data_IF_756476297998
#
_entry.id   IF_756476297998
#
_cell.length_a   1.000
_cell.length_b   1.000
_cell.length_c   1.000
_cell.angle_alpha   90.00
_cell.angle_beta   90.00
_cell.angle_gamma   90.00
#
_symmetry.space_group_name_H-M   'P 1'
#
loop_
_entity.id
_entity.type
_entity.pdbx_description
1 polymer ?
#
# COMPACT_ATOMS: atom_id res chain seq x y z
N UNK A 1 7.77 -16.18 -15.17
CA UNK A 1 8.48 -16.19 -14.06
C UNK A 1 9.81 -16.13 -14.68
N UNK A 2 10.81 -15.68 -13.92
CA UNK A 2 12.44 -15.34 -14.15
C UNK A 2 12.62 -16.21 -13.57
N UNK A 3 13.57 -17.23 -13.95
CA UNK A 3 14.72 -18.01 -13.24
C UNK A 3 15.03 -17.86 -11.97
N UNK A 4 15.76 -16.94 -12.20
CA UNK A 4 16.64 -15.90 -10.81
C UNK A 4 15.42 -15.64 -9.67
N UNK A 5 14.34 -15.29 -10.13
CA UNK A 5 13.45 -14.73 -8.82
C UNK A 5 12.74 -16.23 -8.52
N UNK A 6 12.61 -17.22 -9.25
CA UNK A 6 11.65 -18.41 -8.95
C UNK A 6 12.72 -19.64 -7.83
N UNK A 7 14.25 -19.11 -8.51
CA UNK A 7 15.01 -19.69 -7.22
C UNK A 7 15.25 -19.08 -6.51
N UNK A 8 15.17 -17.89 -5.61
CA UNK A 8 15.21 -16.74 -4.70
C UNK A 8 13.79 -17.10 -4.07
N UNK A 9 12.62 -17.99 -4.57
CA UNK A 9 11.16 -17.74 -3.97
C UNK A 9 11.63 -19.26 -3.48
N UNK A 10 12.48 -20.34 -3.98
CA UNK A 10 12.25 -22.26 -3.57
C UNK A 10 12.88 -21.58 -2.26
N UNK A 11 14.63 -20.55 -2.66
CA UNK A 11 15.61 -20.87 -1.43
C UNK A 11 14.50 -20.20 -0.01
N UNK A 12 13.66 -19.51 0.13
CA UNK A 12 13.06 -18.53 1.04
C UNK A 12 12.00 -19.88 1.43
N UNK A 13 11.85 -20.78 0.25
CA UNK A 13 10.46 -21.61 0.90
C UNK A 13 10.73 -22.82 2.04
N UNK A 14 12.35 -22.92 1.27
CA UNK A 14 12.75 -24.00 1.89
C UNK A 14 13.37 -23.36 3.18
N UNK A 15 13.81 -22.15 3.35
CA UNK A 15 14.03 -21.38 5.04
C UNK A 15 13.50 -21.61 5.70
N UNK A 16 11.88 -21.14 5.13
CA UNK A 16 10.52 -21.69 5.79
C UNK A 16 10.35 -22.78 6.46
N UNK A 17 9.88 -23.73 5.80
CA UNK A 17 10.20 -25.35 6.14
C UNK A 17 11.24 -26.29 6.98
N UNK A 18 12.17 -25.23 6.91
CA UNK A 18 13.33 -25.98 7.65
C UNK A 18 13.17 -24.86 9.18
N UNK A 19 12.72 -23.86 9.46
CA UNK A 19 12.95 -22.93 10.19
C UNK A 19 12.05 -23.67 11.53
N UNK A 20 12.46 -23.56 12.70
CA UNK A 20 11.77 -24.50 13.93
C UNK A 20 10.86 -23.71 14.34
N UNK A 21 10.33 -22.62 13.75
CA UNK A 21 8.93 -21.96 14.37
C UNK A 21 7.69 -22.52 13.08
N UNK A 22 6.68 -23.01 13.85
CA UNK A 22 5.30 -23.12 12.82
C UNK A 22 4.30 -21.88 13.52
N UNK A 23 4.77 -20.72 13.54
CA UNK A 23 3.95 -19.80 13.78
C UNK A 23 4.59 -18.27 12.30
N UNK A 24 3.70 -18.33 11.74
CA UNK A 24 3.74 -16.84 10.40
C UNK A 24 3.60 -15.60 11.47
N UNK A 25 4.75 -14.84 11.31
CA UNK A 25 4.13 -13.31 11.80
C UNK A 25 3.86 -12.67 10.07
N UNK A 26 2.65 -12.70 9.74
CA UNK A 26 2.25 -12.02 8.44
C UNK A 26 1.89 -10.56 8.38
N UNK A 27 2.99 -9.41 7.86
CA UNK A 27 2.54 -8.61 8.10
C UNK A 27 2.01 -7.96 6.35
N UNK A 28 1.22 -7.09 6.17
CA UNK A 28 1.01 -7.09 4.79
C UNK A 28 0.38 -5.54 4.45
N UNK A 29 0.39 -5.07 3.71
CA UNK A 29 -0.18 -3.70 3.10
C UNK A 29 -1.66 -3.40 3.47
N UNK A 30 -2.57 -2.64 3.73
CA UNK A 30 -3.83 -2.46 3.55
C UNK A 30 -4.88 -1.98 2.73
N UNK A 31 -4.32 -2.21 1.89
CA UNK A 31 -5.10 -1.66 0.00
C UNK A 31 -5.51 -2.88 -0.66
N UNK A 32 -5.95 -3.09 -1.86
CA UNK A 32 -6.36 -4.20 -2.39
C UNK A 32 -5.24 -5.00 -2.46
N UNK A 33 -3.94 -4.66 -3.08
CA UNK A 33 -3.05 -5.36 -3.24
C UNK A 33 -2.68 -5.95 -2.24
N UNK A 34 -2.20 -5.33 -1.25
CA UNK A 34 -2.27 -5.36 0.08
C UNK A 34 -2.58 -6.46 0.64
N UNK A 35 -4.04 -6.69 1.14
CA UNK A 35 -5.25 -7.29 1.40
C UNK A 35 -5.39 -8.67 0.51
N UNK A 36 -5.12 -8.59 -0.75
CA UNK A 36 -5.16 -10.38 -1.94
C UNK A 36 -3.83 -10.90 -1.35
N UNK A 37 -2.82 -10.20 -1.34
CA UNK A 37 -1.49 -10.72 -0.79
C UNK A 37 -1.74 -11.53 0.16
N UNK A 38 -1.91 -10.91 1.51
CA UNK A 38 -2.11 -11.08 2.49
C UNK A 38 -3.35 -12.72 2.72
N UNK A 39 -4.64 -12.05 1.99
CA UNK A 39 -4.93 -13.74 1.73
C UNK A 39 -4.31 -15.13 1.13
N UNK A 40 -4.19 -14.76 0.00
CA UNK A 40 -3.20 -15.62 -0.55
C UNK A 40 -2.15 -16.41 0.36
N UNK A 41 -0.76 -15.63 0.90
CA UNK A 41 0.21 -15.94 1.97
C UNK A 41 -0.77 -17.03 3.01
N UNK A 42 -1.72 -16.03 3.52
CA UNK A 42 -2.38 -16.59 5.24
C UNK A 42 -2.83 -18.28 4.52
N UNK A 43 -3.57 -17.99 3.33
CA UNK A 43 -4.43 -19.31 3.08
C UNK A 43 -3.57 -20.60 2.74
N UNK A 44 -2.33 -19.83 1.98
CA UNK A 44 -1.01 -20.71 1.67
C UNK A 44 -0.54 -21.50 2.98
N UNK A 45 -0.19 -20.69 4.11
CA UNK A 45 0.50 -21.15 5.15
C UNK A 45 -0.25 -21.89 6.11
N UNK A 46 -1.42 -21.83 6.21
CA UNK A 46 -2.58 -22.21 6.82
C UNK A 46 -2.33 -23.98 6.20
N UNK A 47 -2.83 -24.02 4.78
CA UNK A 47 -2.40 -25.05 4.41
C UNK A 47 -1.79 -26.34 4.15
N UNK A 48 -0.09 -25.75 4.57
CA UNK A 48 1.17 -26.34 5.56
C UNK A 48 0.95 -26.35 7.08
N UNK A 49 0.10 -26.55 7.78
CA UNK A 49 -0.05 -26.61 8.87
C UNK A 49 0.32 -25.16 9.78
N UNK A 50 0.77 -24.25 9.66
CA UNK A 50 1.38 -22.92 9.89
C UNK A 50 0.24 -22.19 10.67
N UNK A 51 0.44 -21.53 11.65
CA UNK A 51 -0.82 -20.85 12.52
C UNK A 51 -0.35 -19.29 11.58
N UNK A 52 -1.25 -19.02 11.33
CA UNK A 52 -0.65 -17.53 10.78
C UNK A 52 -1.59 -16.40 11.87
N UNK A 53 -0.37 -15.39 12.31
CA UNK A 53 -0.79 -14.23 12.54
C UNK A 53 -0.52 -13.09 11.64
N UNK A 54 -1.82 -12.96 11.43
CA UNK A 54 -2.45 -11.63 10.29
C UNK A 54 -2.51 -10.13 10.55
N UNK A 55 -1.51 -9.16 10.42
CA UNK A 55 -2.03 -8.08 10.99
C UNK A 55 -0.96 -7.27 9.48
N UNK A 56 -2.18 -6.05 9.72
CA UNK A 56 -2.28 -5.53 8.31
C UNK A 56 -1.53 -3.84 8.68
N UNK A 57 -1.03 -3.36 7.58
CA UNK A 57 -0.24 -2.22 7.90
C UNK A 57 -0.17 -1.23 7.06
N UNK A 58 -0.60 0.25 7.26
CA UNK A 58 -0.39 1.02 6.50
C UNK A 58 1.25 1.67 6.01
N UNK A 59 2.34 1.64 6.96
CA UNK A 59 4.04 1.62 6.70
C UNK A 59 4.43 0.68 7.68
N UNK A 60 5.73 0.79 6.97
CA UNK A 60 6.60 0.37 8.02
C UNK A 60 7.32 0.99 8.56
N UNK A 61 6.47 1.59 9.85
CA UNK A 61 6.97 3.02 10.67
C UNK A 61 8.18 2.48 11.60
N UNK A 62 9.35 3.33 11.67
CA UNK A 62 10.62 2.91 12.70
C UNK A 62 10.60 2.02 13.58
N UNK A 63 9.29 2.68 14.65
CA UNK A 63 9.09 2.49 15.97
C UNK A 63 8.42 1.04 16.08
N UNK A 64 7.47 0.95 14.91
CA UNK A 64 6.90 -0.42 14.83
C UNK A 64 8.21 -1.29 14.52
N UNK A 65 8.88 -1.37 13.31
CA UNK A 65 9.66 -2.30 13.07
C UNK A 65 10.67 -2.68 13.93
N UNK A 66 11.23 -1.66 14.94
CA UNK A 66 12.10 -1.97 16.32
C UNK A 66 11.09 -2.85 16.86
N UNK A 67 10.09 -2.91 17.58
CA UNK A 67 9.15 -3.36 17.93
C UNK A 67 8.82 -4.90 17.96
N UNK A 68 8.60 -5.08 16.56
CA UNK A 68 8.63 -6.64 15.76
C UNK A 68 10.23 -7.36 15.98
N UNK A 69 11.59 -6.48 15.64
CA UNK A 69 12.48 -6.87 15.73
C UNK A 69 12.96 -7.22 17.48
N UNK A 70 12.31 -6.80 18.64
CA UNK A 70 12.57 -7.28 19.34
C UNK A 70 11.75 -9.41 19.64
N UNK A 71 11.08 -9.66 18.87
CA UNK A 71 11.01 -10.94 18.52
C UNK A 71 12.36 -11.74 18.29
N UNK A 72 12.43 -13.30 18.86
CA UNK A 72 13.66 -13.66 18.44
C UNK A 72 13.12 -15.11 17.79
N UNK A 73 13.67 -15.98 16.88
CA UNK A 73 13.26 -17.13 16.60
C UNK A 73 11.96 -17.34 16.11
N UNK A 74 11.58 -16.58 14.85
CA UNK A 74 10.47 -16.39 14.26
C UNK A 74 10.49 -15.90 12.76
N UNK A 75 9.47 -16.45 12.12
CA UNK A 75 9.37 -16.26 10.74
C UNK A 75 8.46 -14.79 11.11
N UNK A 76 8.93 -14.15 9.89
CA UNK A 76 8.17 -12.92 9.74
C UNK A 76 7.93 -12.45 8.60
N UNK A 77 6.93 -12.37 7.29
CA UNK A 77 6.53 -12.56 6.02
C UNK A 77 6.31 -11.17 6.21
N UNK A 78 6.80 -10.06 5.55
CA UNK A 78 5.89 -8.64 4.90
C UNK A 78 5.73 -8.86 3.62
N UNK A 79 4.81 -8.54 3.06
CA UNK A 79 3.84 -8.70 1.56
C UNK A 79 2.98 -7.29 1.12
N UNK A 80 3.61 -6.82 -0.10
CA UNK A 80 3.45 -5.64 -0.54
C UNK A 80 4.12 -4.24 0.32
N UNK A 81 5.15 -4.27 1.14
CA UNK A 81 5.77 -3.32 1.32
C UNK A 81 7.23 -4.23 1.76
N UNK A 82 8.47 -3.38 2.09
CA UNK A 82 9.75 -3.43 2.98
C UNK A 82 10.47 -3.83 1.80
N UNK A 83 10.36 -4.25 0.16
CA UNK A 83 11.56 -3.85 -0.78
C UNK A 83 12.60 -3.44 -0.55
N UNK A 84 12.42 -2.26 -0.59
CA UNK A 84 13.28 -1.04 0.23
C UNK A 84 13.71 -0.75 1.05
N UNK A 85 13.50 -1.19 1.56
CA UNK A 85 13.88 -0.97 3.36
C UNK A 85 14.69 -2.45 3.79
N UNK A 86 15.35 -3.33 3.14
CA UNK A 86 15.19 -4.41 3.41
C UNK A 86 16.70 -4.38 4.22
N UNK A 87 17.75 -3.63 3.49
CA UNK A 87 19.01 -3.13 4.29
C UNK A 87 18.43 -2.47 6.07
N UNK A 88 17.92 -1.87 5.76
CA UNK A 88 17.05 -1.58 7.81
C UNK A 88 16.92 -2.71 8.60
N UNK A 89 15.74 -3.63 7.93
CA UNK A 89 15.71 -4.62 8.08
C UNK A 89 16.51 -5.84 8.41
N UNK A 90 18.00 -5.87 7.77
CA UNK A 90 18.54 -6.77 8.00
C UNK A 90 19.10 -6.44 9.22
N UNK A 91 19.67 -4.95 9.33
CA UNK A 91 20.34 -4.47 10.62
C UNK A 91 19.98 -4.98 11.87
N UNK A 92 18.25 -4.72 11.73
CA UNK A 92 17.32 -4.88 12.83
C UNK A 92 16.96 -6.14 13.47
N UNK A 93 17.40 -7.16 12.00
CA UNK A 93 17.15 -8.23 12.76
C UNK A 93 18.46 -8.99 13.22
N UNK A 94 19.42 -8.44 12.28
CA UNK A 94 21.13 -9.02 12.91
C UNK A 94 20.54 -11.11 13.20
N UNK A 95 20.14 -11.70 12.07
CA UNK A 95 20.26 -12.81 12.19
C UNK A 95 18.98 -13.48 12.90
N UNK A 96 17.96 -12.81 13.75
CA UNK A 96 17.99 -13.72 15.24
C UNK A 96 16.63 -14.59 14.30
N UNK A 97 15.61 -13.82 13.54
CA UNK A 97 14.82 -14.32 13.11
C UNK A 97 14.96 -14.31 11.20
N UNK A 98 13.73 -15.57 10.92
CA UNK A 98 14.05 -15.56 9.32
C UNK A 98 12.54 -14.65 8.77
N UNK A 99 13.18 -14.00 7.97
CA UNK A 99 12.18 -12.30 7.43
C UNK A 99 12.25 -13.00 5.45
N UNK A 100 10.87 -12.75 5.28
CA UNK A 100 10.94 -12.93 3.91
C UNK A 100 10.17 -11.57 3.62
N UNK A 101 10.69 -11.07 2.33
CA UNK A 101 9.49 -10.09 1.82
C UNK A 101 9.55 -10.36 0.16
N UNK A 102 8.38 -10.58 0.53
CA UNK A 102 7.27 -10.39 -0.91
C UNK A 102 6.75 -9.01 -1.57
N UNK A 103 7.64 -8.21 -2.30
CA UNK A 103 6.91 -6.68 -2.23
C UNK A 103 7.19 -6.78 -4.00
N UNK A 104 7.32 -5.58 -4.48
CA UNK A 104 7.14 -4.94 -5.66
C UNK A 104 7.76 -3.76 -6.15
N UNK A 105 7.65 -3.09 -5.22
CA UNK A 105 7.95 -1.16 -5.13
C UNK A 105 9.56 -1.49 -5.10
N UNK A 106 10.04 -0.52 -5.44
CA UNK A 106 11.51 -0.10 -5.69
C UNK A 106 12.36 -0.81 -4.17
N UNK A 107 13.19 -1.67 -4.55
CA UNK A 107 13.96 -2.95 -3.88
C UNK A 107 15.48 -2.66 -3.38
N UNK A 108 15.69 -3.19 -2.09
CA UNK A 108 17.32 -2.90 -2.14
C UNK A 108 17.86 -4.51 -1.58
N UNK A 109 19.05 -4.71 -2.22
CA UNK A 109 19.08 -6.24 -1.50
C UNK A 109 19.48 -5.90 0.20
N UNK A 110 18.77 -7.46 0.77
CA UNK A 110 19.26 -7.74 1.72
C UNK A 110 20.21 -7.94 2.32
N UNK A 111 20.77 -7.33 3.69
CA UNK A 111 22.69 -7.77 3.86
C UNK A 111 22.76 -8.89 5.33
N UNK A 112 21.24 -9.29 5.47
CA UNK A 112 21.04 -10.19 6.53
C UNK A 112 20.85 -11.60 5.68
N UNK A 113 21.22 -12.74 5.73
CA UNK A 113 21.33 -14.10 5.23
C UNK A 113 19.98 -14.45 6.17
N UNK A 114 19.49 -14.13 6.72
CA UNK A 114 18.13 -14.86 6.79
C UNK A 114 17.03 -13.50 6.71
N UNK A 115 17.60 -12.93 5.93
CA UNK A 115 16.44 -11.85 5.29
C UNK A 115 16.51 -12.22 4.17
N UNK A 116 15.42 -12.68 3.41
CA UNK A 116 15.71 -12.93 1.40
C UNK A 116 14.40 -12.33 1.13
N UNK A 117 14.99 -11.48 0.46
CA UNK A 117 14.06 -10.54 -0.31
C UNK A 117 13.56 -11.26 -1.50
N UNK A 118 12.53 -11.45 -1.93
CA UNK A 118 12.15 -12.06 -3.04
C UNK A 118 10.79 -10.71 -4.16
N UNK A 119 11.35 -9.41 -3.96
CA UNK A 119 11.32 -8.40 -4.87
C UNK A 119 11.36 -8.72 -6.06
N UNK A 120 10.47 -8.99 -6.90
CA UNK A 120 10.38 -8.85 -9.09
C UNK A 120 11.91 -7.85 -9.21
N UNK A 121 11.64 -6.55 -8.33
CA UNK A 121 12.42 -5.42 -8.59
C UNK A 121 13.83 -5.55 -8.79
N UNK A 122 14.57 -6.63 -8.25
CA UNK A 122 15.76 -6.95 -8.38
C UNK A 122 15.94 -8.17 -8.77
N UNK A 123 15.07 -8.89 -9.87
CA UNK A 123 15.59 -9.39 -10.96
C UNK A 123 15.36 -8.94 -11.94
N UNK A 124 14.86 -7.57 -12.58
CA UNK A 124 14.75 -6.96 -13.36
C UNK A 124 13.06 -6.59 -14.27
N UNK A 125 11.76 -7.23 -13.28
CA UNK A 125 10.76 -6.80 -13.28
C UNK A 125 10.24 -5.30 -13.05
N UNK A 126 9.46 -4.91 -13.46
CA UNK A 126 9.12 -3.49 -12.98
C UNK A 126 7.94 -3.71 -12.56
N UNK A 127 7.80 -3.24 -10.89
CA UNK A 127 6.21 -3.06 -10.05
C UNK A 127 5.18 -2.22 -10.55
N UNK A 128 5.35 -1.51 -10.96
CA UNK A 128 5.06 -0.21 -11.48
C UNK A 128 4.35 -0.67 -13.04
N UNK A 129 4.28 -2.16 -13.42
CA UNK A 129 4.20 -2.61 -14.59
C UNK A 129 3.97 -3.53 -15.06
N UNK A 130 4.60 -4.75 -14.49
CA UNK A 130 4.46 -5.50 -14.78
C UNK A 130 4.63 -7.44 -13.85
N UNK A 131 4.20 -6.69 -12.80
CA UNK A 131 4.02 -7.58 -11.61
C UNK A 131 3.37 -7.09 -10.11
N UNK A 132 2.30 -7.01 -9.81
CA UNK A 132 2.42 -6.55 -7.96
C UNK A 132 2.09 -7.79 -7.33
N UNK A 133 2.43 -7.20 -5.65
CA UNK A 133 2.99 -7.65 -4.57
C UNK A 133 1.54 -8.89 -4.43
N UNK A 134 0.49 -9.21 -4.79
CA UNK A 134 -0.23 -10.43 -5.33
C UNK A 134 -0.26 -11.14 -6.04
N UNK A 135 0.28 -10.66 -7.38
CA UNK A 135 1.12 -11.53 -8.27
C UNK A 135 2.06 -12.43 -7.63
N UNK A 136 3.20 -11.99 -6.60
CA UNK A 136 4.48 -12.06 -6.27
C UNK A 136 4.11 -12.85 -5.37
N UNK A 137 3.17 -13.08 -4.79
CA UNK A 137 2.51 -13.78 -3.35
C UNK A 137 1.89 -15.17 -4.12
N UNK A 138 1.64 -14.92 -5.18
CA UNK A 138 0.42 -15.72 -5.63
C UNK A 138 1.69 -17.02 -6.16
N UNK A 139 2.63 -16.73 -7.25
CA UNK A 139 3.52 -17.10 -7.47
C UNK A 139 4.18 -18.15 -6.06
N UNK A 140 4.60 -17.40 -5.69
CA UNK A 140 5.49 -17.76 -4.37
C UNK A 140 4.70 -19.03 -3.77
N UNK A 141 3.56 -18.82 -3.32
CA UNK A 141 2.19 -19.57 -2.94
C UNK A 141 1.77 -21.49 -3.87
N UNK A 142 2.39 -20.76 -5.35
CA UNK A 142 1.91 -21.90 -5.93
C UNK A 142 3.20 -22.83 -6.15
N UNK A 143 4.17 -22.30 -6.15
CA UNK A 143 5.87 -23.21 -6.03
C UNK A 143 5.72 -23.85 -4.33
N UNK A 144 5.17 -23.08 -3.53
CA UNK A 144 4.94 -23.76 -2.11
C UNK A 144 4.03 -25.26 -2.26
N UNK A 145 3.29 -24.83 -3.16
CA UNK A 145 2.15 -25.71 -2.94
C UNK A 145 1.39 -25.67 -4.56
N UNK A 146 1.17 -26.77 -5.35
CA UNK A 146 0.51 -26.70 -6.69
C UNK A 146 -0.74 -26.49 -6.61
N UNK A 147 -1.63 -26.77 -5.34
CA UNK A 147 -3.00 -26.81 -4.86
C UNK A 147 -3.66 -24.96 -4.94
N UNK A 148 -2.54 -24.17 -4.72
CA UNK A 148 -3.19 -22.93 -4.56
C UNK A 148 -3.22 -22.52 -5.92
N UNK A 149 -3.24 -23.00 -6.64
CA UNK A 149 -3.53 -22.73 -8.41
C UNK A 149 -5.42 -22.14 -7.92
N UNK A 150 -6.12 -22.59 -7.15
CA UNK A 150 -7.44 -21.91 -6.80
C UNK A 150 -7.36 -21.07 -6.17
N UNK A 151 -5.93 -20.37 -6.26
CA UNK A 151 -6.32 -18.81 -5.45
C UNK A 151 -6.06 -17.68 -6.61
N UNK A 152 -5.97 -18.12 -8.11
CA UNK A 152 -5.56 -16.84 -9.26
C UNK A 152 -6.54 -16.02 -8.92
N UNK A 153 -7.77 -15.73 -8.56
CA UNK A 153 -8.74 -15.04 -8.91
C UNK A 153 -8.30 -14.01 -7.34
N UNK A 154 -8.07 -14.75 -5.88
CA UNK A 154 -7.97 -13.25 -5.52
C UNK A 154 -6.57 -12.47 -5.97
N UNK A 155 -5.40 -12.92 -6.77
CA UNK A 155 -4.47 -12.87 -6.84
C UNK A 155 -4.59 -11.63 -8.28
N UNK A 156 -5.78 -12.31 -9.31
CA UNK A 156 -6.17 -11.15 -10.19
C UNK A 156 -6.70 -10.06 -9.55
N UNK A 157 -7.22 -10.25 -8.58
CA UNK A 157 -8.31 -8.90 -7.86
C UNK A 157 -7.11 -7.76 -7.59
N UNK A 158 -6.00 -8.83 -6.56
CA UNK A 158 -4.61 -7.40 -6.88
C UNK A 158 -4.30 -6.68 -7.95
N UNK A 159 -3.75 -7.51 -8.80
CA UNK A 159 -3.23 -7.26 -10.15
C UNK A 159 -4.14 -6.31 -11.24
N UNK A 160 -5.08 -6.22 -11.06
CA UNK A 160 -6.16 -5.33 -11.36
C UNK A 160 -6.64 -4.01 -10.44
N UNK A 161 -6.27 -4.45 -8.99
CA UNK A 161 -7.29 -3.48 -7.78
C UNK A 161 -5.73 -2.20 -8.03
N UNK A 162 -4.49 -2.80 -8.39
CA UNK A 162 -3.16 -1.66 -7.80
C UNK A 162 -2.91 -0.66 -9.08
N UNK A 163 -4.02 -0.68 -10.17
CA UNK A 163 -3.88 -0.02 -11.12
C UNK A 163 -2.73 0.29 -12.46
N UNK A 164 -1.73 -0.31 -12.21
CA UNK A 164 -1.17 -0.58 -13.41
C UNK A 164 -1.15 -0.94 -14.69
N UNK A 165 -1.68 -0.03 -15.29
CA UNK A 165 -2.07 -0.70 -16.82
C UNK A 165 -1.47 0.44 -17.71
N UNK A 166 -1.26 -0.85 -19.05
CA UNK A 166 -0.10 0.00 -20.21
C UNK A 166 -1.60 -0.21 -20.87
N UNK A 167 -1.89 1.14 -21.91
CA UNK A 167 -3.03 1.07 -22.98
C UNK A 167 -4.33 0.45 -21.91
N UNK A 168 -4.56 0.97 -20.97
CA UNK A 168 -5.96 0.41 -20.59
C UNK A 168 -6.24 -1.05 -19.66
N UNK A 169 -4.97 -1.55 -20.20
CA UNK A 169 -4.62 -3.18 -19.65
C UNK A 169 -3.57 -3.62 -18.82
N UNK A 170 -3.62 -4.75 -17.92
CA UNK A 170 -2.76 -5.56 -16.92
C UNK A 170 -1.29 -5.52 -18.10
N UNK A 171 -0.69 -5.82 -17.22
CA UNK A 171 0.31 -5.71 -18.36
C UNK A 171 1.54 -7.56 -17.21
N UNK A 172 2.44 -7.75 -17.78
CA UNK A 172 3.83 -8.60 -18.28
C UNK A 172 2.92 -9.91 -17.11
N UNK A 173 3.62 -10.07 -16.24
CA UNK A 173 3.18 -11.56 -15.17
C UNK A 173 1.33 -11.40 -14.46
N UNK A 174 0.77 -10.12 -14.43
CA UNK A 174 -0.12 -9.47 -13.99
C UNK A 174 -0.83 -9.88 -15.37
N UNK A 175 -1.05 -9.59 -16.41
CA UNK A 175 -1.50 -10.54 -17.43
C UNK A 175 -1.45 -11.47 -17.57
N UNK A 176 -0.48 -12.62 -17.38
CA UNK A 176 -0.69 -14.23 -17.19
C UNK A 176 -1.30 -13.94 -16.20
N UNK A 177 -1.45 -14.06 -15.10
CA UNK A 177 -2.76 -14.50 -13.86
C UNK A 177 -3.86 -14.61 -14.29
N UNK A 178 -3.86 -12.87 -14.88
CA UNK A 178 -5.45 -12.68 -15.39
C UNK A 178 -6.25 -13.41 -16.48
N UNK A 179 -5.30 -13.99 -17.19
CA UNK A 179 -5.50 -14.95 -18.13
C UNK A 179 -5.90 -16.29 -17.88
N UNK A 180 -4.97 -16.69 -16.62
CA UNK A 180 -5.20 -18.37 -15.89
C UNK A 180 -6.69 -17.69 -15.89
N UNK A 181 -6.66 -16.66 -14.83
CA UNK A 181 -8.48 -16.55 -14.16
C UNK A 181 -9.46 -16.70 -14.87
N UNK A 182 -9.26 -16.20 -16.37
CA UNK A 182 -10.16 -16.32 -17.55
C UNK A 182 -10.33 -17.52 -18.17
N UNK A 183 -9.18 -18.25 -18.83
CA UNK A 183 -9.01 -19.63 -18.65
C UNK A 183 -9.85 -20.83 -17.68
N UNK A 184 -9.94 -20.54 -16.88
CA UNK A 184 -10.82 -20.92 -15.15
C UNK A 184 -12.21 -20.45 -15.10
N UNK A 185 -12.56 -19.46 -16.05
CA UNK A 185 -14.14 -18.50 -16.59
C UNK A 185 -14.29 -17.95 -14.71
N UNK A 186 -13.13 -17.59 -14.35
CA UNK A 186 -13.67 -16.25 -12.99
C UNK A 186 -13.21 -14.75 -13.11
N UNK A 187 -13.07 -14.43 -14.33
CA UNK A 187 -12.73 -13.06 -15.24
C UNK A 187 -13.55 -14.03 -16.34
N UNK A 188 -14.18 -12.14 -16.66
CA UNK A 188 -14.65 -11.96 -17.77
C UNK A 188 -13.93 -10.93 -18.93
N UNK A 189 -13.89 -10.34 -19.64
CA UNK A 189 -13.24 -9.01 -20.03
C UNK A 189 -14.59 -8.41 -20.81
N UNK A 190 -14.77 -6.71 -20.84
CA UNK A 190 -15.54 -5.97 -21.03
C UNK A 190 -15.01 -5.41 -22.26
N UNK A 191 -14.75 -5.86 -23.48
CA UNK A 191 -13.87 -4.95 -24.52
C UNK A 191 -14.33 -3.31 -24.72
N UNK A 192 -16.20 -2.87 -24.30
CA UNK A 192 -15.94 -1.76 -24.13
C UNK A 192 -15.51 -0.95 -23.30
N UNK A 193 -14.86 -1.61 -22.13
CA UNK A 193 -14.34 -0.91 -20.97
C UNK A 193 -13.03 -0.55 -21.04
N UNK A 194 -12.29 -0.09 -20.08
CA UNK A 194 -10.94 0.59 -19.97
C UNK A 194 -10.15 -0.21 -18.30
N UNK A 195 -9.13 -0.14 -17.96
CA UNK A 195 -8.89 -0.25 -16.76
C UNK A 195 -9.59 -1.28 -15.73
N UNK A 196 -9.50 -1.10 -14.47
CA UNK A 196 -10.39 -1.77 -13.74
C UNK A 196 -12.01 -2.14 -14.03
N UNK A 197 -12.50 -1.43 -14.89
CA UNK A 197 -13.94 -1.80 -15.37
C UNK A 197 -14.03 -2.69 -16.03
N UNK A 198 -12.70 -2.97 -17.02
CA UNK A 198 -12.97 -4.08 -18.21
C UNK A 198 -13.62 -4.94 -17.37
N UNK A 199 -12.50 -5.27 -16.29
CA UNK A 199 -12.47 -6.99 -15.81
C UNK A 199 -13.31 -7.02 -14.59
N UNK A 200 -14.53 -8.52 -15.23
CA UNK A 200 -15.49 -8.82 -14.65
C UNK A 200 -15.22 -10.08 -14.11
N UNK A 201 -15.50 -9.98 -12.87
CA UNK A 201 -15.01 -11.11 -11.67
C UNK A 201 -15.93 -11.68 -11.60
N UNK A 202 -16.09 -13.09 -11.42
CA UNK A 202 -17.36 -13.91 -11.11
C UNK A 202 -17.33 -14.09 -9.68
N UNK A 203 -18.29 -13.73 -8.68
CA UNK A 203 -18.36 -13.36 -7.75
C UNK A 203 -20.05 -14.31 -6.98
N UNK A 204 -19.26 -14.65 -6.07
CA UNK A 204 -21.08 -15.14 -4.86
C UNK A 204 -21.80 -14.28 -5.02
N UNK A 205 -21.95 -12.97 -5.34
CA UNK A 205 -22.58 -11.51 -5.72
C UNK A 205 -22.82 -11.38 -7.17
N UNK A 206 -22.43 -12.25 -7.86
CA UNK A 206 -22.75 -11.61 -9.35
C UNK A 206 -21.48 -11.64 -10.19
N UNK A 207 -21.66 -11.02 -11.37
CA UNK A 207 -20.35 -10.19 -12.31
C UNK A 207 -20.32 -8.92 -11.77
N UNK A 208 -19.04 -8.67 -10.80
CA UNK A 208 -18.57 -7.11 -10.36
C UNK A 208 -17.39 -6.82 -11.16
N UNK A 209 -17.31 -5.50 -11.60
CA UNK A 209 -15.69 -5.13 -12.57
C UNK A 209 -14.68 -4.92 -11.16
N UNK A 210 -13.71 -4.88 -11.71
CA UNK A 210 -12.55 -4.86 -11.24
C UNK A 210 -12.36 -3.44 -10.01
N UNK A 211 -12.73 -2.54 -10.62
CA UNK A 211 -12.71 -1.17 -9.86
C UNK A 211 -13.95 -1.12 -8.71
N UNK A 212 -14.65 -1.72 -8.65
CA UNK A 212 -15.75 -1.50 -7.67
C UNK A 212 -15.42 -2.83 -6.49
N UNK A 213 -14.46 -4.11 -7.01
CA UNK A 213 -14.17 -4.79 -5.78
C UNK A 213 -13.04 -4.08 -5.32
N UNK A 214 -12.13 -3.53 -5.98
CA UNK A 214 -10.62 -2.42 -5.81
C UNK A 214 -11.05 -1.33 -4.55
N UNK A 215 -12.55 -0.63 -4.81
CA UNK A 215 -13.47 0.71 -3.82
C UNK A 215 -13.76 -0.17 -2.83
N UNK A 216 -14.19 -1.74 -2.99
CA UNK A 216 -14.84 -2.43 -1.81
C UNK A 216 -13.80 -2.21 -0.67
N UNK A 217 -12.75 -3.23 -1.07
CA UNK A 217 -11.67 -3.50 -0.45
C UNK A 217 -10.89 -2.42 0.18
N UNK A 218 -10.44 -1.45 -0.85
CA UNK A 218 -9.67 -0.08 0.05
C UNK A 218 -10.30 0.63 0.98
N UNK A 219 -11.81 0.55 0.87
CA UNK A 219 -12.67 0.91 1.70
C UNK A 219 -12.50 0.35 3.72
N UNK A 220 -12.37 -1.32 2.94
CA UNK A 220 -12.09 -1.90 4.42
C UNK A 220 -11.20 -1.43 4.77
N UNK A 221 -9.81 -2.26 3.81
CA UNK A 221 -8.67 -1.47 4.35
C UNK A 221 -7.94 -0.26 4.25
N UNK A 222 -8.45 0.62 4.34
CA UNK A 222 -8.19 2.17 4.25
C UNK A 222 -9.03 2.65 5.62
N UNK A 223 -10.44 3.23 4.74
CA UNK A 223 -11.65 3.69 5.80
C UNK A 223 -11.29 2.99 6.66
N UNK A 224 -11.71 1.32 6.76
CA UNK A 224 -11.71 0.56 7.99
C UNK A 224 -10.73 0.45 8.93
N UNK A 225 -9.96 1.04 8.40
CA UNK A 225 -8.29 0.35 9.54
C UNK A 225 -8.09 -0.02 10.66
N UNK A 226 -8.47 1.38 11.63
CA UNK A 226 -9.00 0.98 13.15
C UNK A 226 -10.48 0.41 13.53
N UNK A 227 -11.23 -0.31 12.31
CA UNK A 227 -12.20 -0.87 12.86
C UNK A 227 -12.30 -2.51 12.15
N UNK A 228 -11.57 -2.91 12.77
CA UNK A 228 -11.24 -4.52 12.12
C UNK A 228 -11.58 -4.64 10.73
N UNK A 229 -11.74 -3.66 10.13
CA UNK A 229 -11.48 -3.77 8.15
C UNK A 229 -10.78 -4.72 7.56
N UNK A 230 -9.71 -4.74 7.58
CA UNK A 230 -8.31 -5.43 6.85
C UNK A 230 -8.90 -6.95 7.02
N UNK A 231 -8.63 -7.26 8.20
CA UNK A 231 -9.34 -8.60 8.56
C UNK A 231 -10.68 -9.22 7.73
N UNK A 232 -11.87 -8.18 7.78
CA UNK A 232 -12.72 -8.15 6.50
C UNK A 232 -13.05 -8.58 5.45
N UNK A 233 -11.86 -7.51 5.01
CA UNK A 233 -11.31 -7.54 3.76
C UNK A 233 -10.47 -9.09 3.46
N UNK A 234 -9.53 -9.59 4.09
CA UNK A 234 -8.89 -11.08 4.04
C UNK A 234 -9.77 -11.37 4.01
N UNK A 235 -10.95 -11.93 5.05
CA UNK A 235 -12.36 -13.04 4.74
C UNK A 235 -12.87 -12.50 3.60
N UNK A 236 -13.71 -11.40 3.00
CA UNK A 236 -13.67 -11.48 1.90
C UNK A 236 -13.05 -11.92 0.96
N UNK A 237 -11.75 -12.14 0.48
CA UNK A 237 -10.78 -12.61 -0.44
C UNK A 237 -11.01 -13.98 -0.53
N UNK A 238 -11.09 -14.38 0.82
CA UNK A 238 -10.75 -16.13 0.89
C UNK A 238 -12.16 -16.84 1.05
N UNK A 239 -13.51 -16.43 1.37
CA UNK A 239 -14.48 -16.05 1.42
C UNK A 239 -15.87 -16.15 0.71
N UNK A 240 -15.30 -14.77 0.10
CA UNK A 240 -16.42 -13.79 -0.88
C UNK A 240 -17.39 -12.89 0.28
N UNK A 241 -18.02 -12.12 -0.50
CA UNK A 241 -18.62 -10.96 -0.03
C UNK A 241 -20.08 -11.96 1.12
N UNK A 242 -20.32 -10.89 2.08
CA UNK A 242 -21.42 -11.52 2.72
C UNK A 242 -22.27 -10.27 3.14
N UNK A 243 -23.76 -10.16 4.08
CA UNK A 243 -23.93 -9.14 4.71
C UNK A 243 -23.31 -8.19 5.43
N UNK A 244 -22.12 -8.82 6.28
CA UNK A 244 -22.20 -8.41 7.41
C UNK A 244 -20.85 -7.57 6.87
N UNK A 245 -19.88 -8.03 5.65
CA UNK A 245 -19.24 -6.90 5.35
C UNK A 245 -19.66 -5.95 4.43
N UNK A 246 -20.94 -6.27 3.26
CA UNK A 246 -21.84 -5.10 3.18
C UNK A 246 -22.18 -4.21 4.02
N UNK A 247 -22.46 -4.28 5.06
CA UNK A 247 -22.93 -3.19 5.76
C UNK A 247 -22.11 -2.54 6.77
N UNK A 248 -20.53 -3.66 6.62
CA UNK A 248 -19.35 -2.58 7.41
C UNK A 248 -19.00 -1.55 6.14
N UNK A 249 -18.70 -2.21 4.94
CA UNK A 249 -18.39 -0.59 4.02
C UNK A 249 -19.53 0.25 3.73
N UNK A 250 -20.46 0.11 4.07
CA UNK A 250 -21.50 0.94 3.64
C UNK A 250 -21.58 1.94 5.02
N UNK A 251 -21.42 0.93 6.28
CA UNK A 251 -21.28 2.25 7.39
C UNK A 251 -20.15 2.81 7.46
N UNK A 252 -18.70 2.35 6.44
CA UNK A 252 -17.38 2.95 6.76
C UNK A 252 -17.31 4.32 5.78
N UNK A 253 -18.28 4.12 4.54
CA UNK A 253 -18.14 5.21 3.61
C UNK A 253 -19.06 6.25 4.08
N UNK A 254 -20.00 6.00 4.80
CA UNK A 254 -21.01 7.26 5.31
C UNK A 254 -20.00 7.97 6.33
N UNK A 255 -18.79 6.83 7.16
CA UNK A 255 -18.16 7.55 8.19
C UNK A 255 -17.14 8.68 7.26
N UNK A 256 -16.41 8.00 6.17
CA UNK A 256 -15.67 8.69 5.15
C UNK A 256 -16.59 10.08 4.69
N UNK A 257 -17.39 9.96 4.26
CA UNK A 257 -18.54 11.42 3.80
C UNK A 257 -18.81 12.31 4.84
N UNK A 258 -18.85 11.80 5.96
CA UNK A 258 -19.05 12.33 7.10
C UNK A 258 -17.74 13.53 7.58
N UNK A 259 -16.53 12.99 7.14
CA UNK A 259 -15.16 13.47 7.40
C UNK A 259 -15.04 14.30 6.87
N UNK A 260 -14.94 13.61 5.54
CA UNK A 260 -14.16 14.21 4.04
C UNK A 260 -15.14 15.88 4.09
N UNK A 261 -16.65 15.94 4.24
CA UNK A 261 -17.14 17.05 4.09
C UNK A 261 -17.67 17.88 5.57
N UNK A 262 -17.07 17.86 6.53
CA UNK A 262 -16.82 18.60 7.36
C UNK A 262 -15.58 18.93 7.42
N UNK A 263 -14.81 18.40 6.66
CA UNK A 263 -13.29 19.27 6.46
C UNK A 263 -13.14 19.82 5.33
N UNK A 264 -13.83 19.87 4.11
CA UNK A 264 -14.12 20.74 3.09
C UNK A 264 -14.52 21.82 3.36
N UNK A 265 -16.06 21.41 4.40
CA UNK A 265 -16.71 23.04 5.27
C UNK A 265 -15.51 23.93 6.04
N UNK A 266 -14.84 23.32 6.51
CA UNK A 266 -13.12 23.95 7.27
C UNK A 266 -12.47 24.69 6.58
N UNK A 267 -11.92 24.05 5.23
CA UNK A 267 -11.13 24.39 4.09
C UNK A 267 -11.75 26.04 3.67
N UNK A 268 -12.53 25.07 3.09
CA UNK A 268 -13.96 26.83 2.50
C UNK A 268 -14.28 27.84 3.53
N UNK A 269 -14.20 27.82 5.02
CA UNK A 269 -13.80 29.06 5.68
C UNK A 269 -12.55 29.44 5.80
N UNK A 270 -11.43 29.24 5.17
CA UNK A 270 -9.88 29.89 5.13
C UNK A 270 -9.28 29.13 6.30
N UNK A 271 -9.76 27.93 6.52
CA UNK A 271 -8.76 26.85 7.73
C UNK A 271 -7.35 26.75 6.80
N UNK A 272 -7.30 26.93 5.02
CA UNK A 272 -6.21 26.65 4.41
C UNK A 272 -5.33 27.73 4.38
N UNK A 273 -3.92 27.15 4.83
CA UNK A 273 -3.11 27.97 4.88
C UNK A 273 -1.96 28.35 3.48
N UNK A 274 -1.90 28.80 3.13
CA UNK A 274 -1.00 29.52 1.58
C UNK A 274 0.37 30.39 1.98
N UNK A 275 1.10 29.56 0.63
CA UNK A 275 2.40 30.33 0.84
C UNK A 275 2.66 30.87 -0.68
N UNK A 276 4.18 31.31 -0.61
CA UNK A 276 4.41 31.59 -2.46
C UNK A 276 3.53 30.27 -3.15
N UNK A 277 4.38 28.91 -3.09
CA UNK A 277 4.43 27.42 -3.99
C UNK A 277 3.22 26.64 -3.58
N UNK A 278 2.85 26.85 -2.16
CA UNK A 278 2.38 25.53 -1.48
C UNK A 278 1.10 26.08 -0.98
N UNK A 279 -0.14 25.26 -0.65
CA UNK A 279 -1.29 25.00 0.11
C UNK A 279 -1.11 24.15 0.98
N UNK A 280 -1.45 24.13 2.45
CA UNK A 280 -1.62 22.87 3.45
C UNK A 280 -2.57 23.53 4.27
N UNK A 281 -2.82 22.53 4.69
CA UNK A 281 -3.70 22.19 6.03
C UNK A 281 -3.34 20.88 6.92
N UNK A 282 -3.71 20.92 8.07
CA UNK A 282 -3.43 19.83 8.90
C UNK A 282 -4.98 19.53 9.40
N UNK A 283 -5.68 18.10 9.51
CA UNK A 283 -6.34 17.40 9.99
C UNK A 283 -6.64 16.77 11.22
N UNK A 284 -5.52 16.75 11.90
CA UNK A 284 -4.69 16.66 13.24
C UNK A 284 -5.27 15.00 13.16
N UNK A 285 -5.93 14.87 14.09
CA UNK A 285 -6.81 13.56 14.27
C UNK A 285 -8.63 13.75 14.19
N UNK A 286 -8.97 14.35 12.67
CA UNK A 286 -10.20 14.25 12.36
C UNK A 286 -10.99 13.53 12.17
N UNK A 287 -9.79 12.41 11.08
CA UNK A 287 -10.25 11.49 10.29
C UNK A 287 -10.60 10.29 10.96
N UNK A 288 -10.39 9.94 12.56
CA UNK A 288 -10.30 9.04 13.06
C UNK A 288 -11.65 8.39 13.20
N UNK A 289 -12.29 7.56 13.05
CA UNK A 289 -11.51 5.50 12.72
C UNK A 289 -11.00 5.85 11.51
N UNK A 290 -10.79 6.53 10.88
CA UNK A 290 -10.10 5.87 9.71
C UNK A 290 -8.83 6.00 9.66
N UNK A 291 -7.93 5.11 8.49
CA UNK A 291 -6.76 5.41 8.89
C UNK A 291 -5.54 6.30 8.15
N UNK A 292 -4.41 6.74 8.22
CA UNK A 292 -3.69 7.54 7.69
C UNK A 292 -4.03 7.74 6.12
N UNK A 293 -3.65 6.88 5.66
CA UNK A 293 -3.89 6.81 4.43
C UNK A 293 -4.92 7.91 3.47
N UNK A 294 -5.86 7.68 4.54
CA UNK A 294 -7.25 8.79 3.89
C UNK A 294 -6.98 10.47 3.75
N UNK A 295 -5.36 10.62 4.31
CA UNK A 295 -5.19 11.98 4.24
C UNK A 295 -5.18 12.39 2.43
N UNK A 296 -4.28 11.71 1.84
CA UNK A 296 -4.03 10.92 0.72
C UNK A 296 -5.22 11.34 -0.37
N UNK A 297 -6.44 10.52 0.34
CA UNK A 297 -7.58 10.32 -0.64
C UNK A 297 -8.22 11.74 -0.50
N UNK A 298 -7.86 11.86 0.46
CA UNK A 298 -8.91 13.52 0.70
C UNK A 298 -8.34 14.52 0.57
N UNK A 299 -6.66 14.55 -0.37
CA UNK A 299 -5.97 15.61 -1.07
C UNK A 299 -6.50 15.05 -2.35
N UNK A 300 -6.90 14.22 -3.00
CA UNK A 300 -7.13 13.94 -4.69
C UNK A 300 -8.79 14.32 -4.67
N UNK A 301 -9.26 14.26 -3.43
CA UNK A 301 -10.59 14.27 -3.55
C UNK A 301 -11.26 16.42 -3.78
N UNK A 302 -10.16 16.76 -3.26
CA UNK A 302 -10.19 18.45 -3.19
C UNK A 302 -9.83 19.23 -4.41
N UNK A 303 -8.37 18.40 -4.90
CA UNK A 303 -7.37 18.90 -5.79
C UNK A 303 -7.96 19.90 -7.23
N UNK A 304 -9.46 19.30 -7.23
CA UNK A 304 -9.93 19.99 -8.48
C UNK A 304 -11.81 20.96 -7.48
N UNK A 305 -11.42 21.44 -7.13
CA UNK A 305 -12.50 22.20 -5.83
C UNK A 305 -11.87 23.70 -6.01
N UNK A 306 -12.92 24.30 -6.18
CA UNK A 306 -12.95 25.83 -6.86
C UNK A 306 -12.18 26.91 -5.71
N UNK A 307 -12.04 26.23 -4.36
CA UNK A 307 -11.10 27.21 -2.79
C UNK A 307 -9.57 26.57 -3.42
N UNK A 308 -9.54 25.44 -4.04
CA UNK A 308 -7.95 25.26 -4.42
C UNK A 308 -7.55 26.10 -5.52
N UNK A 309 -6.06 26.70 -4.58
CA UNK A 309 -5.44 27.11 -5.61
C UNK A 309 -4.84 26.35 -7.08
N UNK A 310 -4.65 26.75 -7.95
CA UNK A 310 -4.76 25.61 -9.17
C UNK A 310 -3.26 26.27 -9.77
N UNK A 311 -2.86 26.41 -8.59
CA UNK A 311 -0.58 27.24 -9.59
C UNK A 311 -0.37 26.61 -7.66
N UNK A 312 -0.71 25.97 -6.67
CA UNK A 312 0.42 25.79 -5.60
C UNK A 312 -0.03 24.07 -5.34
N UNK A 313 0.90 23.79 -5.09
CA UNK A 313 1.39 22.53 -4.25
C UNK A 313 0.16 22.20 -3.38
N UNK A 314 -0.34 21.10 -2.87
CA UNK A 314 -1.23 20.68 -1.85
C UNK A 314 -0.75 19.78 -1.14
N UNK A 315 -0.64 19.81 0.34
CA UNK A 315 -0.35 19.53 1.16
C UNK A 315 -0.95 19.15 1.96
N UNK A 316 -1.65 17.91 3.03
CA UNK A 316 -2.30 17.45 3.83
C UNK A 316 -1.52 17.02 4.91
N UNK A 317 -1.75 17.35 6.31
CA UNK A 317 -1.02 16.41 7.24
C UNK A 317 -2.39 15.69 7.72
N UNK A 318 -1.81 14.97 8.71
CA UNK A 318 -2.39 14.12 9.61
C UNK A 318 -1.73 13.72 10.63
N UNK A 319 -1.99 13.32 12.10
CA UNK A 319 -1.55 12.93 12.97
C UNK A 319 -1.81 11.17 12.61
N UNK A 320 -0.48 10.47 13.27
CA UNK A 320 -1.01 9.22 13.03
C UNK A 320 -1.00 8.60 14.66
N UNK A 321 -2.14 7.44 14.61
CA UNK A 321 -2.20 7.31 16.09
C UNK A 321 -1.05 6.45 16.73
N UNK A 322 -0.86 6.32 17.90
CA UNK A 322 0.09 5.21 18.32
C UNK A 322 -0.49 4.27 19.14
N UNK A 323 -0.97 3.47 18.28
CA UNK A 323 -0.99 2.54 17.76
C UNK A 323 -1.52 1.52 16.74
N UNK A 324 -1.44 0.16 16.36
CA UNK A 324 -1.37 -0.20 15.60
C UNK A 324 -2.34 -1.56 15.57
N UNK A 325 -3.23 -1.93 14.71
CA UNK A 325 -4.45 -2.62 14.73
C UNK A 325 -3.82 -4.27 15.04
N UNK A 326 -4.07 -5.44 15.99
CA UNK A 326 -3.72 -6.62 15.87
C UNK A 326 -2.07 -6.27 16.55
N UNK A 327 -1.55 -5.04 16.93
CA UNK A 327 0.03 -5.39 17.32
C UNK A 327 0.02 -4.93 18.81
N UNK A 328 -1.15 -3.60 18.79
CA UNK A 328 -0.85 -2.57 19.96
C UNK A 328 -0.25 -1.42 19.95
N UNK A 329 -0.19 -0.75 21.11
CA UNK A 329 0.74 0.42 21.06
C UNK A 329 2.37 0.54 20.86
N UNK A 330 2.23 1.72 19.86
CA UNK A 330 3.42 1.99 19.35
C UNK A 330 3.39 3.31 19.93
N UNK A 331 4.72 3.70 20.20
CA UNK A 331 5.13 5.53 20.50
C UNK A 331 5.70 5.99 19.24
N UNK A 332 4.76 5.99 18.13
CA UNK A 332 5.19 6.55 16.59
C UNK A 332 5.32 8.01 16.50
N UNK A 333 5.00 9.04 17.06
CA UNK A 333 4.73 10.21 17.79
C UNK A 333 4.91 11.17 16.74
N UNK A 334 4.00 10.95 15.16
CA UNK A 334 4.80 11.34 13.71
C UNK A 334 3.20 11.97 12.84
N UNK A 335 3.74 13.00 12.17
CA UNK A 335 2.25 13.17 11.74
C UNK A 335 2.55 12.82 10.12
N UNK A 336 1.60 12.19 9.06
CA UNK A 336 2.27 11.74 7.78
C UNK A 336 1.50 13.15 7.05
N UNK A 337 2.24 13.25 6.44
CA UNK A 337 2.38 14.31 5.03
C UNK A 337 1.73 13.65 3.50
N UNK A 338 0.47 14.15 3.01
CA UNK A 338 0.40 13.77 1.61
C UNK A 338 0.09 15.11 0.40
N UNK A 339 0.98 14.57 0.00
CA UNK A 339 1.07 15.93 -1.10
C UNK A 339 0.60 15.76 -2.57
N UNK A 340 -0.48 16.70 -3.37
CA UNK A 340 -0.81 16.31 -4.68
C UNK A 340 -0.55 17.96 -5.13
N UNK A 341 -0.81 17.16 -6.43
CA UNK A 341 -0.77 18.11 -7.77
C UNK A 341 -2.06 18.45 -8.45
N UNK A 342 -2.20 19.91 -8.43
CA UNK A 342 -3.81 20.02 -9.09
C UNK A 342 -3.71 20.12 -10.03
N UNK A 343 -4.74 19.62 -11.49
CA UNK A 343 -4.85 19.66 -12.86
C UNK A 343 -3.96 20.41 -13.51
N UNK A 344 -4.18 21.50 -13.42
CA UNK A 344 -3.03 22.86 -14.21
C UNK A 344 -1.67 22.79 -14.20
N UNK A 345 -0.93 22.05 -12.75
CA UNK A 345 0.02 21.67 -12.58
C UNK A 345 0.74 20.83 -13.52
N UNK A 346 0.00 19.52 -13.97
CA UNK A 346 0.50 18.32 -14.06
C UNK A 346 1.16 18.41 -15.32
N UNK A 347 1.00 19.07 -15.98
CA UNK A 347 1.73 19.10 -17.66
C UNK A 347 2.89 20.07 -17.22
N UNK A 348 3.25 20.80 -16.48
CA UNK A 348 4.42 21.45 -16.04
C UNK A 348 5.67 20.45 -15.18
N UNK A 349 4.89 19.49 -14.43
CA UNK A 349 5.54 18.78 -13.84
C UNK A 349 6.39 17.48 -14.95
N UNK A 350 5.31 17.33 -15.55
CA UNK A 350 5.57 16.12 -16.41
C UNK A 350 6.76 16.32 -17.82
N UNK A 351 6.84 17.84 -17.86
CA UNK A 351 7.38 18.43 -19.26
C UNK A 351 8.96 19.05 -17.96
N UNK A 352 9.00 18.36 -17.16
CA UNK A 352 10.42 19.20 -15.98
C UNK A 352 10.05 20.72 -15.98
N UNK A 353 9.39 21.56 -16.01
CA UNK A 353 9.29 22.89 -16.07
C UNK A 353 8.89 23.17 -15.14
N UNK A 354 8.50 22.12 -13.97
CA UNK A 354 8.09 22.32 -12.40
C UNK A 354 8.84 21.32 -11.82
N UNK A 355 9.38 21.32 -10.60
CA UNK A 355 10.11 20.63 -9.77
C UNK A 355 8.88 19.29 -9.23
N UNK A 356 8.97 18.37 -9.60
CA UNK A 356 8.09 16.83 -9.14
C UNK A 356 7.99 16.83 -7.81
N UNK A 357 7.21 15.92 -6.83
CA UNK A 357 6.98 15.83 -5.93
C UNK A 357 7.58 14.87 -5.27
N UNK A 358 8.27 13.39 -6.16
CA UNK A 358 9.34 12.39 -6.10
C UNK A 358 10.60 13.55 -5.10
N UNK A 359 11.44 14.09 -5.97
CA UNK A 359 12.25 15.02 -5.06
C UNK A 359 11.61 16.02 -4.40
N UNK A 360 10.73 17.23 -4.51
CA UNK A 360 10.43 18.09 -3.36
C UNK A 360 10.23 17.32 -1.93
N UNK A 361 9.78 15.82 -1.80
CA UNK A 361 9.24 16.00 -0.33
C UNK A 361 10.15 15.54 0.09
N UNK A 362 10.58 14.63 -0.45
CA UNK A 362 11.57 13.14 0.36
C UNK A 362 12.70 14.26 0.59
N UNK A 363 13.36 15.21 -0.25
CA UNK A 363 14.39 16.14 -0.28
C UNK A 363 14.09 17.07 1.51
N UNK A 364 12.79 17.62 1.13
CA UNK A 364 12.69 18.15 2.68
C UNK A 364 12.65 17.60 3.86
N UNK A 365 12.36 16.37 3.79
CA UNK A 365 11.69 15.61 5.00
C UNK A 365 12.77 15.01 5.23
N UNK A 366 14.04 14.53 4.65
CA UNK A 366 15.18 14.15 4.99
C UNK A 366 15.92 14.81 5.51
N UNK A 367 16.07 16.18 5.43
CA UNK A 367 16.68 17.44 6.36
C UNK A 367 15.86 17.53 7.81
N UNK A 368 15.31 17.33 8.05
CA UNK A 368 14.21 17.08 9.01
C UNK A 368 14.24 16.04 9.98
N UNK A 369 15.08 14.77 9.35
CA UNK A 369 15.17 13.26 10.11
C UNK A 369 13.97 12.74 9.68
N UNK A 370 12.85 13.18 9.08
CA UNK A 370 11.85 12.37 8.74
C UNK A 370 11.86 10.95 7.95
N UNK A 371 10.57 10.56 7.96
CA UNK A 371 11.33 9.05 6.67
C UNK A 371 10.38 9.28 5.62
N UNK A 372 11.17 8.70 4.48
CA UNK A 372 10.52 8.93 3.07
C UNK A 372 10.22 7.20 2.69
N UNK A 373 9.55 7.11 1.99
CA UNK A 373 8.93 5.83 1.50
C UNK A 373 8.98 6.08 -0.05
N UNK A 374 7.73 5.19 -0.96
CA UNK A 374 7.44 5.70 -2.07
C UNK A 374 6.75 7.04 -2.41
N UNK A 375 7.69 7.84 -3.46
CA UNK A 375 6.91 8.66 -3.80
C UNK A 375 7.27 9.12 -5.50
N UNK A 376 6.44 9.82 -6.17
CA UNK A 376 5.71 9.71 -7.27
C UNK A 376 5.92 11.39 -7.94
N UNK A 377 6.50 11.38 -9.21
CA UNK A 377 6.42 13.17 -9.47
C UNK A 377 4.60 13.97 -8.76
N UNK A 378 3.93 13.32 -9.33
CA UNK A 378 2.47 13.72 -9.44
C UNK A 378 1.84 13.92 -7.73
N UNK A 379 2.31 12.40 -7.20
CA UNK A 379 1.93 12.20 -5.47
C UNK A 379 2.63 11.83 -4.85
N UNK A 380 3.03 12.41 -3.50
CA UNK A 380 3.87 12.03 -2.81
C UNK A 380 3.54 11.94 -1.42
N UNK A 381 4.06 10.94 -0.66
CA UNK A 381 3.50 10.82 1.55
C UNK A 381 4.91 10.67 1.98
N UNK A 382 5.22 11.33 3.08
CA UNK A 382 5.96 11.16 3.95
C UNK A 382 5.70 11.07 5.71
N UNK A 383 6.42 10.79 6.71
CA UNK A 383 6.36 10.85 7.56
C UNK A 383 7.68 12.12 8.56
N UNK A 384 6.92 12.58 9.56
CA UNK A 384 7.94 13.66 10.02
C UNK A 384 7.25 13.96 11.75
N UNK A 385 8.44 13.90 12.57
CA UNK A 385 7.87 14.33 13.70
C UNK A 385 6.72 15.52 14.11
N UNK A 386 5.76 15.88 14.88
CA UNK A 386 4.82 16.36 15.23
C UNK A 386 5.56 17.81 15.93
N UNK A 387 5.32 18.57 15.21
CA UNK A 387 5.28 20.30 15.15
C UNK A 387 6.67 20.47 14.23
N UNK A 388 7.12 19.73 13.65
CA UNK A 388 7.85 20.29 12.54
C UNK A 388 7.24 20.20 10.88
N UNK A 389 5.52 20.44 10.63
CA UNK A 389 4.79 20.43 9.83
C UNK A 389 5.04 22.17 9.15
N UNK A 390 5.16 22.97 10.10
CA UNK A 390 5.80 24.30 9.52
C UNK A 390 6.93 24.11 9.09
N UNK A 391 7.81 24.17 9.59
CA UNK A 391 9.25 24.07 9.41
C UNK A 391 9.57 22.85 7.95
N UNK A 392 8.75 21.93 7.70
CA UNK A 392 8.46 20.67 6.20
C UNK A 392 8.07 21.77 5.25
N UNK A 393 7.40 22.85 5.29
CA UNK A 393 6.53 23.43 4.25
C UNK A 393 7.78 24.26 3.62
N UNK A 394 8.50 25.10 4.96
CA UNK A 394 9.34 26.38 4.80
C UNK A 394 10.51 25.26 4.07
N UNK A 395 11.22 24.40 4.60
CA UNK A 395 11.71 23.86 3.93
C UNK A 395 11.92 23.37 2.06
N UNK A 396 10.38 23.11 1.84
CA UNK A 396 10.18 22.47 0.60
C UNK A 396 9.95 24.41 -0.34
N UNK A 397 9.63 25.42 0.53
CA UNK A 397 9.83 26.69 -0.41
C UNK A 397 11.25 27.42 -0.64
N UNK A 398 12.14 26.78 0.22
CA UNK A 398 13.18 26.92 0.12
C UNK A 398 14.08 26.01 -0.99
N UNK A 399 13.63 24.98 -0.97
CA UNK A 399 13.96 24.29 -2.48
C UNK A 399 13.71 24.62 -3.55
N UNK A 400 12.57 24.66 -3.70
CA UNK A 400 11.24 25.29 -4.92
C UNK A 400 12.05 26.65 -4.94
N UNK A 401 12.89 28.00 -4.21
CA UNK A 401 13.13 28.95 -4.22
C UNK A 401 14.67 28.72 -5.52
N UNK A 402 15.55 27.94 -4.50
CA UNK A 402 16.87 27.50 -5.26
C UNK A 402 16.77 27.10 -6.29
N UNK A 403 15.87 26.79 -6.79
CA UNK A 403 15.56 25.83 -8.47
C UNK A 403 15.06 26.38 -9.29
N UNK A 404 14.53 27.88 -9.21
CA UNK A 404 13.89 28.98 -9.89
C UNK A 404 15.30 30.36 -10.44
#
# INVERSE_FOLDING_TARGET
MNDKLQKRMEDAISAIFEWPSKVINLFHHNDTDGLTSGAILKRSFERKGYRVRNIALEKPYPALLNKIFEMKNQIIVFADFAGRIAPIISQLNNSRNLVVILDHHEAEPSLDKNVINCDPELFGLKGDRDITASTTCYLFSTLMDPKNIDLVQIAAIGAVGDEFFVNGEVYGENLKIVEDAINQGLIKIDPGKKEGERYMFITNKGELTGKWIEDYLDTLGGVGFYQNGPNMGIKVCLDGFSDDSDRMVTDLKAIKDKRFNDEIKRLKNGEILKTKNIQWFHVEDRFKPMGVKMIGVFCDAIKKMDFISPDKYIAGFQIIPNEVPGFGKIDINQAKISMRIPPPMEEEIRSGRRMGLNRLLPEATEKLGGFSDACHSLTAATTIDIGKEKQLIEEMEAILQASN
#
